data_IF_797561831825
#
_entry.id   IF_797561831825
#
_cell.length_a   1.000
_cell.length_b   1.000
_cell.length_c   1.000
_cell.angle_alpha   90.00
_cell.angle_beta   90.00
_cell.angle_gamma   90.00
#
_symmetry.space_group_name_H-M   'P 1'
#
loop_
_entity.id
_entity.type
_entity.pdbx_description
1 polymer ?
#
# COMPACT_ATOMS: atom_id res chain seq x y z
N UNK A 1 -2.38 5.75 -45.96
CA UNK A 1 -2.12 5.00 -44.24
C UNK A 1 -2.37 6.08 -43.63
N UNK A 2 -2.98 6.12 -42.53
CA UNK A 2 -3.67 7.36 -41.66
C UNK A 2 -3.05 7.12 -40.49
N UNK A 3 -2.12 7.89 -39.93
CA UNK A 3 -1.67 7.90 -39.08
C UNK A 3 -2.52 8.42 -37.79
N UNK A 4 -2.94 7.32 -37.07
CA UNK A 4 -4.44 7.63 -36.30
C UNK A 4 -3.43 7.86 -35.05
N UNK A 5 -3.11 9.42 -34.77
CA UNK A 5 -2.53 10.41 -33.66
C UNK A 5 -3.39 9.47 -32.13
N UNK A 6 -3.05 8.93 -31.38
CA UNK A 6 -4.08 8.64 -30.45
C UNK A 6 -4.35 9.97 -29.72
N UNK A 7 -5.61 10.20 -29.16
CA UNK A 7 -6.64 11.11 -28.47
C UNK A 7 -5.75 11.39 -27.76
N UNK A 8 -5.96 12.56 -26.78
CA UNK A 8 -5.57 12.87 -25.96
C UNK A 8 -6.19 11.97 -24.66
N UNK A 9 -7.07 12.17 -24.88
CA UNK A 9 -8.45 11.33 -23.99
C UNK A 9 -7.38 9.77 -24.05
N UNK A 10 -7.35 9.35 -24.75
CA UNK A 10 -7.05 7.81 -24.80
C UNK A 10 -5.35 7.73 -24.33
N UNK A 11 -4.51 8.81 -24.21
CA UNK A 11 -3.32 8.59 -23.60
C UNK A 11 -3.61 8.73 -22.30
N UNK A 12 -4.34 9.60 -22.23
CA UNK A 12 -4.69 10.42 -20.62
C UNK A 12 -5.32 8.77 -19.93
N UNK A 13 -6.37 8.36 -20.34
CA UNK A 13 -6.72 6.81 -19.74
C UNK A 13 -5.77 5.99 -19.53
N UNK A 14 -4.84 5.71 -20.50
CA UNK A 14 -3.66 4.52 -20.49
C UNK A 14 -2.74 4.77 -19.55
N UNK A 15 -2.78 6.22 -19.03
CA UNK A 15 -1.73 6.55 -18.11
C UNK A 15 -2.26 6.67 -16.62
N UNK A 16 -3.50 7.17 -16.87
CA UNK A 16 -3.95 7.86 -15.51
C UNK A 16 -4.88 6.13 -15.37
N UNK A 17 -5.41 5.18 -15.69
CA UNK A 17 -6.16 4.45 -15.99
C UNK A 17 -5.96 3.61 -14.91
N UNK A 18 -4.64 2.75 -15.14
CA UNK A 18 -3.57 2.35 -13.81
C UNK A 18 -4.29 2.78 -12.88
N UNK A 19 -3.27 3.80 -12.03
CA UNK A 19 -3.49 4.58 -11.05
C UNK A 19 -4.40 4.63 -10.23
N UNK A 20 -5.96 4.59 -11.46
CA UNK A 20 -7.11 4.59 -10.68
C UNK A 20 -7.78 3.78 -10.58
N UNK A 21 -7.51 2.28 -11.22
CA UNK A 21 -7.65 0.94 -10.68
C UNK A 21 -7.51 0.70 -9.44
N UNK A 22 -5.49 0.82 -9.59
CA UNK A 22 -4.95 0.86 -8.15
C UNK A 22 -5.65 1.19 -6.88
N UNK A 23 -5.96 2.70 -6.63
CA UNK A 23 -6.29 3.68 -6.00
C UNK A 23 -7.52 3.04 -5.63
N UNK A 24 -8.62 2.58 -6.14
CA UNK A 24 -9.69 1.54 -5.79
C UNK A 24 -9.01 0.66 -5.05
N UNK A 25 -8.13 -0.21 -5.55
CA UNK A 25 -8.20 -1.57 -4.93
C UNK A 25 -7.31 -1.42 -3.92
N UNK A 26 -6.69 -0.37 -3.28
CA UNK A 26 -5.90 0.10 -2.16
C UNK A 26 -7.09 0.46 -1.20
N UNK A 27 -8.11 1.46 -1.79
CA UNK A 27 -9.14 1.82 -0.57
C UNK A 27 -10.02 0.79 -0.18
N UNK A 28 -10.49 -0.36 -1.34
CA UNK A 28 -11.00 -1.42 -1.08
C UNK A 28 -10.02 -2.42 0.00
N UNK A 29 -9.10 -2.24 -0.51
CA UNK A 29 -7.82 -3.17 0.67
C UNK A 29 -7.94 -2.53 2.15
N UNK A 30 -7.76 -1.38 2.20
CA UNK A 30 -7.96 -0.56 3.64
C UNK A 30 -9.13 -0.69 4.34
N UNK A 31 -10.47 -1.15 3.74
CA UNK A 31 -11.41 -1.29 4.90
C UNK A 31 -11.85 -3.18 4.64
N UNK A 32 -11.38 -3.85 4.20
CA UNK A 32 -11.52 -5.16 3.82
C UNK A 32 -10.07 -5.72 4.58
N UNK A 33 -9.24 -5.35 4.55
CA UNK A 33 -8.06 -6.57 4.95
C UNK A 33 -7.51 -5.81 6.46
N UNK A 34 -7.29 -4.43 6.31
CA UNK A 34 -7.05 -3.27 7.44
C UNK A 34 -8.10 -3.09 8.44
N UNK A 35 -9.51 -2.70 7.74
CA UNK A 35 -10.88 -2.38 9.19
C UNK A 35 -10.46 -3.38 10.24
N UNK A 36 -10.67 -4.96 9.57
CA UNK A 36 -10.84 -6.26 10.87
C UNK A 36 -9.38 -5.68 11.75
N UNK A 37 -8.02 -5.68 11.01
CA UNK A 37 -6.74 -5.72 12.09
C UNK A 37 -6.90 -3.97 12.84
N UNK A 38 -7.48 -2.89 12.20
CA UNK A 38 -7.71 -2.18 12.90
C UNK A 38 -8.86 -1.94 14.75
N UNK A 39 -10.04 -2.62 14.21
CA UNK A 39 -10.87 -3.39 14.98
C UNK A 39 -10.09 -3.98 15.94
N UNK A 40 -9.48 -5.11 15.72
CA UNK A 40 -9.12 -5.78 16.92
C UNK A 40 -7.75 -5.13 17.76
N UNK A 41 -7.14 -4.20 17.05
CA UNK A 41 -6.19 -3.47 17.73
C UNK A 41 -6.96 -2.14 18.46
N UNK A 42 -7.54 -1.85 18.74
CA UNK A 42 -8.77 -0.61 19.18
C UNK A 42 -8.02 0.99 18.77
N UNK A 43 -7.91 0.46 17.17
CA UNK A 43 -7.39 2.09 16.97
C UNK A 43 -8.62 2.31 15.05
N UNK A 44 -8.41 3.31 15.07
CA UNK A 44 -9.14 4.23 14.12
C UNK A 44 -8.55 3.58 12.72
N UNK A 45 -9.41 3.29 11.31
CA UNK A 45 -8.85 2.72 9.95
C UNK A 45 -8.26 3.42 9.53
N UNK A 46 -8.37 4.63 9.81
CA UNK A 46 -7.95 5.99 9.06
C UNK A 46 -6.40 6.37 9.66
N UNK A 47 -6.28 5.83 10.84
CA UNK A 47 -4.92 5.81 11.55
C UNK A 47 -3.74 5.93 10.77
N UNK A 48 -2.95 6.59 10.04
CA UNK A 48 -2.04 6.65 8.92
C UNK A 48 -0.71 6.37 9.63
N UNK A 49 -0.89 6.96 10.99
CA UNK A 49 0.26 6.55 11.66
C UNK A 49 0.42 5.14 11.82
N UNK A 50 -0.18 4.38 12.21
CA UNK A 50 -0.23 3.52 12.91
C UNK A 50 -0.45 1.86 11.89
N UNK A 51 -1.65 2.17 10.40
CA UNK A 51 -1.67 1.57 9.43
C UNK A 51 -0.56 1.29 8.96
N UNK A 52 0.73 2.62 8.58
CA UNK A 52 1.73 2.24 7.91
C UNK A 52 2.58 1.46 8.88
N UNK A 53 2.60 1.43 9.74
CA UNK A 53 3.94 0.72 11.02
C UNK A 53 3.09 -0.73 11.11
N UNK A 54 2.03 -1.03 10.83
CA UNK A 54 1.72 -2.54 10.70
C UNK A 54 1.66 -2.88 9.82
N UNK A 55 1.91 -2.15 8.36
CA UNK A 55 1.35 -2.73 7.24
C UNK A 55 2.88 -2.45 6.70
N UNK A 56 4.15 -1.47 7.29
CA UNK A 56 5.38 -2.18 6.25
C UNK A 56 6.36 -2.73 7.52
N UNK A 57 5.99 -2.91 8.53
CA UNK A 57 6.84 -3.16 9.52
C UNK A 57 6.48 -4.12 10.31
N UNK A 58 4.88 -4.88 10.38
CA UNK A 58 4.48 -5.63 11.10
C UNK A 58 4.29 -4.87 12.25
N UNK A 59 3.41 -6.19 13.46
CA UNK A 59 3.73 -6.15 14.65
C UNK A 59 4.66 -7.20 15.59
N UNK A 60 4.52 -6.57 17.05
CA UNK A 60 5.48 -7.35 17.96
C UNK A 60 4.24 -7.37 19.18
N UNK A 61 4.59 -8.64 19.30
CA UNK A 61 3.72 -8.90 20.64
C UNK A 61 1.96 -9.21 20.81
N UNK A 62 1.93 -9.62 19.48
CA UNK A 62 0.55 -9.81 19.15
C UNK A 62 0.08 -11.20 18.90
N UNK A 63 -0.97 -11.88 19.65
CA UNK A 63 -1.50 -13.11 19.46
C UNK A 63 -0.76 -14.04 18.24
N UNK A 64 -0.43 -15.19 17.91
CA UNK A 64 -0.66 -15.86 16.41
C UNK A 64 -1.91 -15.41 15.70
N UNK A 65 -3.06 -15.13 16.11
CA UNK A 65 -4.09 -15.05 15.25
C UNK A 65 -4.19 -13.90 14.53
N UNK A 66 -3.96 -12.68 15.48
CA UNK A 66 -3.71 -11.56 14.61
C UNK A 66 -2.74 -11.25 14.03
N UNK A 67 -1.83 -11.94 14.03
CA UNK A 67 -0.04 -12.34 13.12
C UNK A 67 -0.62 -12.24 11.97
N UNK A 68 -0.91 -13.58 11.85
CA UNK A 68 -1.63 -14.16 10.69
C UNK A 68 -2.50 -13.37 9.71
N UNK A 69 -3.88 -12.14 10.11
CA UNK A 69 -4.45 -11.50 9.48
C UNK A 69 -3.53 -10.40 9.42
N UNK A 70 -2.36 -10.17 10.25
CA UNK A 70 -1.81 -8.79 9.71
C UNK A 70 -0.84 -9.18 8.28
N UNK A 71 -0.61 -10.32 8.71
CA UNK A 71 0.59 -10.95 7.46
C UNK A 71 -0.21 -11.04 5.98
N UNK A 72 -1.53 -11.38 6.16
CA UNK A 72 -2.33 -11.07 5.06
C UNK A 72 -2.52 -10.04 4.92
N UNK A 73 -3.14 -8.91 5.01
CA UNK A 73 -3.14 -7.63 5.44
C UNK A 73 -1.77 -7.18 4.59
N UNK A 74 -0.95 -7.34 5.10
CA UNK A 74 0.79 -7.33 4.68
C UNK A 74 1.18 -7.17 3.07
N UNK A 75 0.35 -8.83 2.39
CA UNK A 75 0.70 -8.98 1.36
C UNK A 75 -0.54 -8.56 0.31
N UNK A 76 -1.51 -7.95 0.76
CA UNK A 76 -2.26 -7.35 0.00
C UNK A 76 -1.76 -5.98 -0.18
N UNK A 77 -1.25 -5.28 0.21
CA UNK A 77 -0.74 -3.91 0.51
C UNK A 77 0.61 -3.97 -0.60
N UNK A 78 1.32 -4.86 -0.15
CA UNK A 78 2.37 -5.36 -0.80
C UNK A 78 2.51 -5.22 -2.53
N UNK A 79 1.13 -6.16 -2.98
CA UNK A 79 1.18 -6.35 -4.15
C UNK A 79 0.64 -4.97 -4.78
N UNK A 80 -0.49 -3.97 -4.11
CA UNK A 80 -0.88 -2.44 -4.30
C UNK A 80 0.25 -1.62 -4.43
N UNK A 81 0.86 -1.88 -3.33
CA UNK A 81 2.44 -1.06 -4.13
C UNK A 81 3.31 -1.63 -4.83
N UNK A 82 3.71 -2.78 -5.25
CA UNK A 82 4.25 -3.50 -6.46
C UNK A 82 3.30 -3.13 -7.77
N UNK A 83 2.30 -3.09 -7.73
CA UNK A 83 1.17 -2.62 -8.52
C UNK A 83 2.02 -1.10 -8.71
N UNK A 84 1.80 -0.18 -8.06
CA UNK A 84 2.17 1.47 -7.79
C UNK A 84 3.75 1.68 -9.15
N UNK A 85 4.64 0.63 -8.09
CA UNK A 85 5.62 0.53 -8.57
C UNK A 85 5.69 0.00 -9.87
N UNK A 86 4.90 -0.68 -10.86
CA UNK A 86 5.29 -0.83 -11.75
C UNK A 86 5.21 0.18 -12.44
N UNK A 87 3.75 0.69 -12.60
CA UNK A 87 3.23 1.40 -13.34
C UNK A 87 4.21 3.02 -13.14
N UNK A 88 4.94 3.36 -12.03
CA UNK A 88 5.82 4.53 -12.30
C UNK A 88 7.13 4.24 -13.01
N UNK A 89 7.46 2.70 -12.46
CA UNK A 89 8.63 1.98 -13.89
C UNK A 89 8.33 2.33 -15.11
N UNK A 90 7.03 2.05 -15.47
CA UNK A 90 6.90 2.09 -17.08
C UNK A 90 6.38 3.65 -17.32
N UNK A 91 6.34 4.59 -16.32
CA UNK A 91 6.23 5.87 -17.31
C UNK A 91 7.32 6.80 -16.77
N UNK A 92 7.69 6.75 -15.39
CA UNK A 92 8.97 7.62 -14.71
C UNK A 92 10.68 6.30 -15.78
N UNK A 93 10.34 5.54 -16.09
CA UNK A 93 11.76 4.73 -16.10
C UNK A 93 12.22 4.67 -15.09
N UNK A 94 14.03 3.94 -15.21
CA UNK A 94 14.05 3.17 -14.40
C UNK A 94 14.74 4.13 -13.21
N UNK A 95 15.43 5.87 -13.22
CA UNK A 95 16.02 6.47 -12.65
C UNK A 95 14.67 6.61 -11.54
N UNK A 96 13.79 7.49 -12.14
CA UNK A 96 12.55 7.80 -11.15
C UNK A 96 12.24 6.91 -10.40
N UNK A 97 11.74 5.27 -10.76
CA UNK A 97 11.69 4.17 -10.23
C UNK A 97 12.46 4.30 -9.23
N UNK A 98 13.73 4.06 -9.14
CA UNK A 98 15.21 3.66 -8.14
C UNK A 98 15.44 4.80 -6.99
N UNK A 99 15.20 5.94 -7.65
CA UNK A 99 14.59 6.90 -6.34
C UNK A 99 13.34 7.06 -5.57
N UNK A 100 12.09 6.52 -6.18
CA UNK A 100 11.12 6.68 -4.84
C UNK A 100 11.22 5.28 -4.45
N UNK A 101 11.67 4.22 -4.50
CA UNK A 101 11.83 3.05 -4.24
C UNK A 101 12.87 2.71 -2.87
N UNK A 102 14.37 3.53 -3.35
CA UNK A 102 15.02 3.74 -2.37
C UNK A 102 14.31 5.15 -1.23
N UNK A 103 13.66 6.27 -1.80
CA UNK A 103 12.69 6.47 -0.41
C UNK A 103 12.00 5.95 0.42
N UNK A 104 11.27 5.00 -0.72
CA UNK A 104 10.51 4.12 0.50
C UNK A 104 10.86 3.30 1.04
N UNK A 105 12.18 2.81 0.48
CA UNK A 105 12.61 1.62 1.45
C UNK A 105 13.21 1.99 2.96
N UNK A 106 13.66 3.58 2.53
CA UNK A 106 14.33 4.24 3.05
C UNK A 106 13.26 4.75 5.01
N UNK A 107 12.08 4.59 4.64
CA UNK A 107 11.05 5.39 4.93
C UNK A 107 10.36 4.05 5.81
N UNK A 108 10.44 3.05 5.43
CA UNK A 108 10.46 1.79 5.74
C UNK A 108 11.24 1.41 6.83
N UNK A 109 12.75 1.59 6.84
CA UNK A 109 13.70 1.68 7.16
C UNK A 109 13.60 2.35 9.26
N UNK A 110 13.20 3.54 8.63
CA UNK A 110 13.03 4.56 9.53
C UNK A 110 12.18 4.07 10.70
N UNK A 111 10.86 3.38 10.10
CA UNK A 111 9.64 3.28 11.21
C UNK A 111 10.33 1.89 11.64
N UNK A 112 9.37 2.51 13.12
CA UNK A 112 9.55 1.35 14.10
C UNK A 112 8.16 0.49 14.12
N UNK A 113 8.22 -0.81 14.04
CA UNK A 113 7.57 -1.77 13.94
C UNK A 113 6.28 -1.15 15.30
N UNK A 114 5.01 -1.47 14.88
CA UNK A 114 4.06 -1.31 15.93
C UNK A 114 3.61 -2.79 17.03
N UNK A 115 3.85 -1.35 18.50
CA UNK A 115 4.34 -2.51 19.57
C UNK A 115 2.44 -2.38 19.64
N UNK A 116 2.13 -3.95 20.19
CA UNK A 116 1.28 -4.36 20.57
C UNK A 116 0.79 -3.66 21.56
N UNK A 117 0.21 -2.85 22.52
CA UNK A 117 0.56 -3.07 24.15
C UNK A 117 -1.00 -3.57 24.55
N UNK A 118 -2.02 -4.64 23.85
CA UNK A 118 -2.72 -5.45 24.73
C UNK A 118 -3.71 -4.07 25.37
N UNK A 119 -5.40 -4.35 24.65
CA UNK A 119 -6.38 -3.77 25.33
C UNK A 119 -6.87 -4.42 26.22
N UNK A 120 -6.30 -3.81 27.64
CA UNK A 120 -6.38 -4.67 28.57
C UNK A 120 -8.30 -4.21 29.02
N UNK A 121 -9.32 -4.96 28.36
CA UNK A 121 -10.47 -4.82 28.97
C UNK A 121 -10.72 -5.90 30.06
#
# INVERSE_FOLDING_TARGET
>A
MSEHAPSLLGLALLVLGPFFILSILAFWAMFWFWGPVAAELGVSVVDRSVSRRVILRGMTGAPDALQRKVQKCRWVFAGVYAGFFGCILFLLGMGGFLFLLGCFALSAVLSRPYVFEGVHK
#
